data_IF_241594946922
#
_entry.id   IF_241594946922
#
_cell.length_a   1.000
_cell.length_b   1.000
_cell.length_c   1.000
_cell.angle_alpha   90.00
_cell.angle_beta   90.00
_cell.angle_gamma   90.00
#
_symmetry.space_group_name_H-M   'P 1'
#
loop_
_entity.id
_entity.type
_entity.pdbx_description
1 polymer ?
#
# COMPACT_ATOMS: atom_id res chain seq x y z
N UNK A 1 0.84 14.21 -9.99
CA UNK A 1 1.45 13.37 -11.26
C UNK A 1 1.91 11.85 -10.71
N UNK A 2 1.28 10.67 -11.71
CA UNK A 2 1.44 9.51 -11.08
C UNK A 2 2.77 9.03 -11.15
N UNK A 3 3.65 8.57 -10.28
CA UNK A 3 4.95 7.97 -10.47
C UNK A 3 4.94 6.71 -11.05
N UNK A 4 5.43 6.16 -12.31
CA UNK A 4 5.66 5.21 -12.69
C UNK A 4 7.29 4.24 -12.27
N UNK A 5 6.71 3.16 -11.80
CA UNK A 5 7.56 2.04 -11.11
C UNK A 5 8.76 1.68 -12.02
N UNK A 6 9.84 1.32 -11.75
CA UNK A 6 11.30 0.32 -12.33
C UNK A 6 10.78 -0.47 -11.93
N UNK A 7 12.17 -1.44 -12.91
CA UNK A 7 12.68 -3.01 -12.84
C UNK A 7 12.67 -3.34 -11.72
N UNK A 8 12.48 -4.02 -10.71
CA UNK A 8 12.87 -4.73 -9.66
C UNK A 8 13.71 -6.49 -10.08
N UNK A 9 14.22 -6.67 -9.68
CA UNK A 9 15.26 -7.85 -9.64
C UNK A 9 15.69 -8.81 -8.53
N UNK A 10 14.98 -9.79 -8.02
CA UNK A 10 15.98 -10.47 -7.12
C UNK A 10 16.22 -11.66 -7.50
N UNK A 11 17.78 -11.52 -6.93
CA UNK A 11 18.31 -12.41 -7.31
C UNK A 11 18.79 -13.53 -6.46
N UNK A 12 18.87 -14.63 -6.40
CA UNK A 12 19.54 -15.82 -5.56
C UNK A 12 20.89 -15.92 -5.48
N UNK A 13 21.11 -15.35 -3.91
CA UNK A 13 22.95 -15.13 -4.10
C UNK A 13 23.79 -16.88 -4.11
N UNK A 14 23.11 -17.93 -3.70
CA UNK A 14 23.23 -19.05 -4.23
C UNK A 14 23.90 -19.85 -5.67
N UNK A 15 22.47 -19.25 -6.17
CA UNK A 15 22.35 -19.84 -7.67
C UNK A 15 22.57 -19.08 -8.83
N UNK A 16 22.83 -17.63 -8.04
CA UNK A 16 22.67 -16.81 -9.39
C UNK A 16 21.34 -16.44 -10.21
N UNK A 17 20.88 -17.46 -9.84
CA UNK A 17 19.15 -16.69 -10.95
C UNK A 17 18.64 -15.61 -10.36
N UNK A 18 18.19 -14.83 -11.64
CA UNK A 18 17.24 -13.53 -10.90
C UNK A 18 15.93 -13.80 -11.40
N UNK A 19 14.70 -13.47 -11.14
CA UNK A 19 13.85 -13.00 -11.37
C UNK A 19 13.06 -11.08 -11.37
N UNK A 20 12.82 -10.94 -12.60
CA UNK A 20 12.55 -9.77 -13.00
C UNK A 20 10.89 -9.33 -12.94
N UNK A 21 10.74 -8.39 -12.25
CA UNK A 21 9.45 -7.44 -11.91
C UNK A 21 8.91 -6.23 -12.29
N UNK A 22 8.20 -5.65 -13.40
CA UNK A 22 8.21 -4.73 -13.93
C UNK A 22 7.14 -3.96 -13.43
N UNK A 23 7.65 -2.46 -13.36
CA UNK A 23 6.42 -1.41 -12.74
C UNK A 23 6.64 -0.94 -11.24
N UNK A 24 7.50 -1.75 -10.50
CA UNK A 24 7.80 -1.81 -8.98
C UNK A 24 7.90 -0.35 -8.41
N UNK A 25 7.17 0.57 -7.75
CA UNK A 25 7.71 1.97 -6.85
C UNK A 25 7.42 1.42 -6.00
N UNK A 26 7.45 0.01 -4.66
CA UNK A 26 8.06 -0.07 -3.76
C UNK A 26 8.00 -1.05 -3.50
N UNK A 27 8.88 -1.87 -2.20
CA UNK A 27 9.11 -3.78 -2.44
C UNK A 27 9.27 -3.72 -0.90
N UNK A 28 8.91 -5.12 -0.07
CA UNK A 28 9.29 -5.01 1.13
C UNK A 28 9.74 -7.07 0.93
N UNK A 29 10.37 -7.15 1.96
CA UNK A 29 11.38 -8.50 1.73
C UNK A 29 10.90 -9.04 3.40
N UNK A 30 10.47 -10.07 3.73
CA UNK A 30 10.27 -10.83 5.01
C UNK A 30 11.79 -10.98 5.38
N UNK A 31 12.19 -10.91 6.89
CA UNK A 31 13.13 -11.28 7.31
C UNK A 31 13.51 -12.18 6.73
N UNK A 32 13.08 -13.25 6.55
CA UNK A 32 13.75 -14.57 6.51
C UNK A 32 13.50 -14.89 4.90
N UNK A 33 13.35 -13.70 4.08
CA UNK A 33 13.81 -13.95 2.63
C UNK A 33 12.43 -14.52 1.86
N UNK A 34 11.22 -15.36 2.65
CA UNK A 34 10.24 -16.29 1.56
C UNK A 34 9.20 -15.44 0.94
N UNK A 35 8.67 -14.02 1.70
CA UNK A 35 7.76 -13.44 1.13
C UNK A 35 8.17 -11.96 0.61
N UNK A 36 7.99 -11.64 -0.67
CA UNK A 36 8.65 -10.26 -1.34
C UNK A 36 6.72 -10.15 -1.45
N UNK A 37 6.97 -8.57 -1.06
CA UNK A 37 5.43 -7.96 -1.34
C UNK A 37 5.98 -6.26 -1.74
N UNK A 38 4.95 -6.32 -3.55
CA UNK A 38 5.76 -5.02 -4.10
C UNK A 38 4.23 -4.18 -4.75
N UNK A 39 4.30 -3.02 -4.67
CA UNK A 39 3.28 -2.34 -5.52
C UNK A 39 3.97 -2.17 -6.64
N UNK A 40 2.86 -2.06 -7.22
CA UNK A 40 3.32 -1.71 -8.88
C UNK A 40 2.82 -0.55 -9.29
N UNK A 41 3.34 0.86 -10.33
CA UNK A 41 2.42 1.30 -11.05
C UNK A 41 2.80 1.56 -12.59
N UNK A 42 2.30 1.28 -13.76
CA UNK A 42 1.91 1.44 -14.71
C UNK A 42 1.70 2.84 -15.70
N UNK A 43 2.37 3.30 -16.68
CA UNK A 43 1.88 4.12 -17.40
C UNK A 43 0.53 4.72 -17.76
N UNK A 44 -0.33 3.19 -17.70
CA UNK A 44 -1.39 3.25 -18.38
C UNK A 44 -2.40 2.22 -17.19
N UNK A 45 -1.83 2.29 -15.99
CA UNK A 45 -3.24 1.88 -14.77
C UNK A 45 -3.12 0.20 -15.10
N UNK A 46 -2.59 -0.58 -15.86
CA UNK A 46 -2.79 -1.68 -16.23
C UNK A 46 -2.42 -2.52 -15.23
N UNK A 47 -1.30 -2.61 -15.02
CA UNK A 47 -0.45 -3.12 -14.26
C UNK A 47 -0.34 -2.45 -12.32
N UNK A 48 -1.16 -1.52 -12.41
CA UNK A 48 -1.47 -0.86 -11.05
C UNK A 48 -1.89 -1.93 -10.12
N UNK A 49 -0.89 -1.93 -8.92
CA UNK A 49 -1.89 -3.02 -7.79
C UNK A 49 -0.56 -3.17 -6.82
N UNK A 50 -1.24 -4.30 -5.63
CA UNK A 50 0.02 -4.74 -4.81
C UNK A 50 0.10 -6.77 -4.36
N UNK A 51 1.27 -6.99 -4.77
CA UNK A 51 1.40 -8.04 -4.95
C UNK A 51 2.42 -8.52 -4.21
N UNK A 52 2.03 -9.89 -3.55
CA UNK A 52 2.95 -10.96 -2.82
C UNK A 52 3.41 -12.32 -3.76
N UNK A 53 4.81 -12.30 -3.77
CA UNK A 53 5.52 -13.54 -4.09
C UNK A 53 6.00 -14.39 -2.90
N UNK A 54 5.69 -15.54 -2.88
CA UNK A 54 6.60 -16.34 -1.80
C UNK A 54 8.37 -16.92 -3.10
N UNK A 55 8.82 -16.55 -2.37
CA UNK A 55 10.79 -16.52 -3.41
C UNK A 55 10.98 -17.73 -3.62
N UNK A 56 10.32 -19.16 -2.84
CA UNK A 56 10.82 -20.11 -2.54
C UNK A 56 9.93 -20.87 -3.97
N UNK A 57 8.28 -21.12 -4.17
CA UNK A 57 7.62 -21.44 -4.75
C UNK A 57 7.47 -20.65 -6.40
N UNK A 58 7.59 -19.25 -5.76
CA UNK A 58 7.55 -18.11 -7.19
C UNK A 58 5.90 -17.92 -7.29
N UNK A 59 5.30 -18.44 -6.30
CA UNK A 59 3.37 -18.24 -6.36
C UNK A 59 3.54 -16.72 -5.75
N UNK A 60 2.86 -16.24 -7.17
CA UNK A 60 2.23 -14.94 -6.70
C UNK A 60 0.80 -14.81 -6.61
N UNK A 61 0.94 -13.86 -5.65
CA UNK A 61 -1.08 -13.09 -5.41
C UNK A 61 -1.21 -11.88 -5.92
N UNK A 62 -1.62 -11.36 -6.69
CA UNK A 62 -2.96 -10.21 -6.63
C UNK A 62 -3.65 -9.74 -5.50
N UNK A 63 -2.72 -9.05 -4.23
CA UNK A 63 -3.23 -8.85 -3.35
C UNK A 63 -4.90 -7.58 -3.47
N UNK A 64 -4.55 -6.57 -4.13
CA UNK A 64 -5.50 -5.85 -4.34
C UNK A 64 -5.04 -4.70 -5.90
N UNK A 65 -5.87 -5.01 -6.61
CA UNK A 65 -5.15 -4.32 -8.21
C UNK A 65 -6.47 -2.96 -8.27
N UNK A 66 -6.15 -1.90 -9.41
CA UNK A 66 -6.83 -1.03 -10.16
C UNK A 66 -5.62 0.08 -9.76
N UNK A 67 -6.21 1.49 -10.82
CA UNK A 67 -5.31 2.53 -10.32
C UNK A 67 -5.25 3.28 -9.06
N UNK A 68 -4.09 3.43 -8.87
CA UNK A 68 -4.10 3.32 -7.43
C UNK A 68 -2.79 4.17 -6.54
N UNK A 69 -2.64 4.87 -5.12
CA UNK A 69 -1.31 4.78 -4.75
C UNK A 69 -1.69 3.36 -3.55
N UNK A 70 -0.68 2.58 -4.04
CA UNK A 70 -0.25 2.08 -2.80
C UNK A 70 0.47 2.08 -1.94
N UNK A 71 0.50 2.40 -0.55
CA UNK A 71 1.42 3.36 0.27
C UNK A 71 1.83 2.88 1.72
N UNK A 72 2.82 3.07 2.39
CA UNK A 72 2.86 2.43 3.87
C UNK A 72 2.72 1.02 3.65
N UNK A 73 3.26 0.20 3.07
CA UNK A 73 3.06 -1.40 3.08
C UNK A 73 3.86 -1.61 4.21
N UNK A 74 3.23 -2.28 4.77
CA UNK A 74 3.88 -2.96 6.08
C UNK A 74 3.88 -4.49 6.61
N UNK A 75 4.70 -5.34 6.69
CA UNK A 75 4.93 -6.43 6.47
C UNK A 75 4.72 -6.86 7.89
N UNK A 76 4.42 -8.03 8.39
CA UNK A 76 4.63 -8.66 10.12
C UNK A 76 5.69 -8.92 9.96
N UNK A 77 7.05 -9.16 10.81
CA UNK A 77 7.90 -9.80 11.11
C UNK A 77 8.38 -11.59 10.21
N UNK A 78 7.33 -12.01 10.71
CA UNK A 78 6.71 -13.44 10.41
C UNK A 78 6.39 -13.50 8.74
N UNK A 79 5.86 -12.69 8.01
CA UNK A 79 5.78 -12.22 6.24
C UNK A 79 4.54 -13.12 5.96
N UNK A 80 3.74 -12.86 7.26
CA UNK A 80 2.38 -14.09 7.25
C UNK A 80 0.67 -13.07 7.02
N UNK A 81 0.99 -11.88 7.18
CA UNK A 81 0.27 -10.96 7.27
C UNK A 81 0.74 -9.37 7.03
N UNK A 82 0.43 -8.29 6.22
CA UNK A 82 0.67 -7.20 6.25
C UNK A 82 -0.82 -6.48 6.27
N UNK A 83 -0.01 -4.89 6.47
CA UNK A 83 -1.31 -3.77 6.02
C UNK A 83 -0.78 -3.01 5.50
N UNK A 84 -1.75 -2.26 4.72
CA UNK A 84 -1.11 -0.92 3.47
C UNK A 84 -2.49 0.11 3.76
N UNK A 85 -2.28 1.21 3.35
CA UNK A 85 -3.17 1.90 2.91
C UNK A 85 -3.07 2.46 1.23
N UNK A 86 -4.13 2.23 1.08
CA UNK A 86 -4.61 3.35 -0.55
C UNK A 86 -5.54 3.94 -0.86
N UNK A 87 -5.58 4.86 -2.11
CA UNK A 87 -7.01 5.54 -2.19
C UNK A 87 -7.37 5.28 -3.49
N UNK A 88 -7.92 3.81 -3.59
CA UNK A 88 -8.12 2.70 -4.78
C UNK A 88 -9.48 3.43 -4.90
N UNK A 89 -10.37 3.57 -3.99
CA UNK A 89 -12.10 3.89 -4.14
C UNK A 89 -12.28 5.39 -4.66
N UNK A 90 -11.25 6.22 -4.58
CA UNK A 90 -11.38 7.55 -4.47
C UNK A 90 -10.32 8.10 -5.63
N UNK A 91 -9.53 7.49 -6.19
CA UNK A 91 -7.98 7.47 -7.28
C UNK A 91 -8.81 8.71 -8.02
N UNK A 92 -9.41 8.88 -9.09
CA UNK A 92 -10.56 9.89 -9.36
C UNK A 92 -10.53 11.12 -8.94
N UNK A 93 -11.16 11.30 -7.69
CA UNK A 93 -11.55 12.28 -6.99
C UNK A 93 -10.80 13.36 -7.05
N UNK A 94 -11.64 14.83 -6.93
CA UNK A 94 -10.56 15.97 -6.34
C UNK A 94 -10.07 15.88 -4.94
N UNK A 95 -11.00 14.97 -4.46
CA UNK A 95 -10.40 14.86 -2.70
C UNK A 95 -10.29 13.70 -2.83
N UNK A 96 -9.02 12.77 -3.11
CA UNK A 96 -8.44 11.69 -2.76
C UNK A 96 -8.73 11.41 -0.77
N UNK A 97 -9.41 9.94 -0.48
CA UNK A 97 -9.44 9.56 0.81
C UNK A 97 -8.54 8.15 0.56
N UNK A 98 -7.64 7.50 1.63
CA UNK A 98 -7.52 6.73 1.93
C UNK A 98 -7.72 5.66 2.93
N UNK A 99 -7.69 4.27 2.42
CA UNK A 99 -8.24 3.60 3.41
C UNK A 99 -7.39 2.78 3.82
N UNK A 100 -7.65 1.88 5.14
CA UNK A 100 -6.61 1.06 5.42
C UNK A 100 -7.07 -0.49 5.16
N UNK A 101 -6.11 -1.24 4.93
CA UNK A 101 -6.09 -2.84 4.41
C UNK A 101 -5.33 -3.39 5.01
N UNK A 102 -6.03 -4.66 5.97
CA UNK A 102 -5.51 -5.64 6.34
C UNK A 102 -5.44 -6.92 5.62
N UNK A 103 -3.95 -7.90 4.79
CA UNK A 103 -4.37 -8.89 4.62
C UNK A 103 -3.53 -10.00 4.89
N UNK A 104 -4.10 -11.76 5.08
CA UNK A 104 -3.48 -12.61 5.22
C UNK A 104 -3.06 -13.77 4.54
N UNK A 105 -1.72 -13.91 4.29
CA UNK A 105 -0.72 -15.23 3.16
C UNK A 105 -2.23 -15.63 2.70
N UNK A 106 -2.98 -16.53 3.18
CA UNK A 106 -4.11 -17.52 2.69
C UNK A 106 -5.20 -16.77 2.34
N UNK A 107 -5.14 -15.18 2.85
CA UNK A 107 -6.53 -15.02 2.27
C UNK A 107 -6.92 -14.84 0.67
N UNK A 108 -7.96 -14.64 0.20
CA UNK A 108 -8.42 -14.43 -1.39
C UNK A 108 -7.87 -12.57 -1.62
N UNK A 109 -8.91 -12.37 -0.36
CA UNK A 109 -8.61 -10.51 -0.89
C UNK A 109 -8.69 -9.80 0.53
N UNK A 110 -8.13 -8.41 0.67
CA UNK A 110 -7.56 -8.26 1.99
C UNK A 110 -8.89 -7.40 2.62
N UNK A 111 -9.01 -7.32 3.92
CA UNK A 111 -10.22 -6.94 4.50
C UNK A 111 -9.95 -5.50 4.91
N UNK A 112 -10.91 -4.53 4.95
CA UNK A 112 -10.97 -3.29 5.01
C UNK A 112 -11.01 -2.92 6.47
N UNK A 113 -10.42 -2.37 7.46
CA UNK A 113 -10.03 -2.00 8.16
C UNK A 113 -10.62 -0.83 9.07
N UNK A 114 -10.29 0.46 7.99
CA UNK A 114 -10.40 1.73 8.19
C UNK A 114 -10.39 2.38 7.11
N UNK A 115 -11.69 3.61 6.88
CA UNK A 115 -11.61 4.27 6.27
C UNK A 115 -12.16 5.61 6.82
N UNK A 116 -12.45 6.82 5.92
CA UNK A 116 -13.19 8.36 6.42
C UNK A 116 -14.54 7.62 7.32
N UNK A 117 -15.28 8.18 8.19
CA UNK A 117 -16.44 7.59 8.92
C UNK A 117 -16.01 6.49 10.10
N UNK A 118 -15.16 5.53 9.45
CA UNK A 118 -15.07 4.13 10.45
C UNK A 118 -15.37 4.91 12.07
N UNK A 119 -15.55 4.05 12.58
CA UNK A 119 -15.92 3.78 14.24
C UNK A 119 -14.39 4.21 14.59
N UNK A 120 -14.16 4.83 15.76
CA UNK A 120 -12.79 5.06 15.81
C UNK A 120 -11.94 5.97 15.83
N UNK A 121 -12.35 6.33 13.74
CA UNK A 121 -11.35 7.63 13.53
C UNK A 121 -12.09 8.97 13.83
N UNK A 122 -11.43 9.94 14.40
CA UNK A 122 -12.61 11.05 14.56
C UNK A 122 -13.07 12.05 13.83
N UNK A 123 -14.70 12.46 14.09
CA UNK A 123 -15.03 13.33 13.34
C UNK A 123 -13.93 14.11 12.32
N UNK A 124 -14.12 14.64 11.27
CA UNK A 124 -13.42 15.51 10.35
C UNK A 124 -11.78 14.80 10.22
N UNK A 125 -11.16 13.52 10.55
CA UNK A 125 -9.85 13.39 10.61
C UNK A 125 -10.16 11.83 9.29
N UNK A 126 -9.22 11.67 8.79
CA UNK A 126 -8.98 10.80 7.78
C UNK A 126 -7.73 9.60 8.36
N UNK A 127 -7.58 8.26 7.48
CA UNK A 127 -6.87 7.87 7.86
C UNK A 127 -5.27 8.19 6.72
N UNK A 128 -4.33 8.57 7.35
CA UNK A 128 -2.82 9.23 6.80
C UNK A 128 -2.61 8.18 5.97
N UNK A 129 -1.81 9.12 4.71
CA UNK A 129 -1.25 7.99 3.93
C UNK A 129 0.54 8.89 4.53
N UNK A 130 0.77 9.60 5.20
CA UNK A 130 1.81 9.93 6.42
C UNK A 130 2.20 9.03 7.19
N UNK A 131 1.54 8.99 8.15
CA UNK A 131 1.35 7.81 9.18
C UNK A 131 2.22 6.63 8.98
N UNK A 132 3.11 6.39 9.89
CA UNK A 132 4.12 4.75 9.26
C UNK A 132 2.66 3.77 10.16
N UNK A 133 2.59 3.09 9.75
CA UNK A 133 1.84 1.84 10.10
C UNK A 133 3.18 0.77 11.02
N UNK A 134 2.29 0.36 11.94
CA UNK A 134 2.97 -0.96 13.30
C UNK A 134 2.45 -1.99 12.87
N UNK A 135 2.95 -3.32 13.26
CA UNK A 135 2.25 -4.34 13.91
C UNK A 135 2.67 -4.42 15.43
N UNK A 136 1.45 -4.77 16.19
CA UNK A 136 2.18 -5.44 17.59
C UNK A 136 3.12 -6.47 17.17
N UNK A 137 4.16 -7.19 18.32
CA UNK A 137 5.18 -8.07 17.99
C UNK A 137 3.85 -9.27 17.90
N UNK A 138 3.32 -9.55 18.49
CA UNK A 138 2.38 -10.86 18.00
C UNK A 138 1.48 -10.74 17.05
N UNK A 139 1.64 -9.63 16.22
CA UNK A 139 0.48 -9.37 15.06
C UNK A 139 -1.04 -9.15 15.07
N UNK A 140 -1.49 -9.25 16.55
CA UNK A 140 -2.88 -9.33 16.74
C UNK A 140 -3.36 -7.49 16.65
N UNK A 141 -2.28 -6.93 16.31
CA UNK A 141 -2.79 -5.43 16.54
C UNK A 141 -1.89 -4.70 15.35
N UNK A 142 -2.52 -3.46 15.04
CA UNK A 142 -1.84 -2.49 14.10
C UNK A 142 -1.60 -1.08 14.66
N UNK A 143 -1.17 -0.19 14.07
CA UNK A 143 -0.90 1.10 14.89
C UNK A 143 -1.14 2.07 13.66
N UNK A 144 -2.32 2.92 13.08
CA UNK A 144 -2.09 3.93 12.37
C UNK A 144 -2.51 5.04 12.98
N UNK A 145 -2.07 6.20 11.96
CA UNK A 145 -2.47 7.35 12.06
C UNK A 145 -3.14 8.14 11.36
N UNK A 146 -4.05 8.90 12.16
CA UNK A 146 -5.03 9.61 11.28
C UNK A 146 -4.78 11.42 11.04
N UNK A 147 -4.80 12.12 10.52
CA UNK A 147 -4.93 12.90 10.13
C UNK A 147 -6.29 14.07 9.91
N UNK A 148 -5.99 15.87 10.00
CA UNK A 148 -7.25 16.24 9.49
C UNK A 148 -6.39 16.64 7.95
N UNK A 149 -7.75 16.54 7.05
CA UNK A 149 -7.92 16.92 6.01
C UNK A 149 -6.89 18.30 6.19
N UNK A 150 -6.07 18.36 5.10
CA UNK A 150 -4.86 19.53 4.75
C UNK A 150 -5.90 19.78 3.13
N UNK A 151 -7.19 19.91 3.59
CA UNK A 151 -7.78 20.94 2.34
C UNK A 151 -6.96 21.93 1.35
N UNK A 152 -6.84 21.64 0.05
CA UNK A 152 -6.50 22.38 -0.80
C UNK A 152 -7.23 24.01 -0.77
N UNK A 153 -6.79 24.71 0.37
CA UNK A 153 -7.41 26.43 0.17
C UNK A 153 -7.04 27.09 -1.17
N UNK A 154 -7.46 27.08 -2.01
CA UNK A 154 -7.63 27.67 -3.21
C UNK A 154 -7.23 29.07 -2.54
N UNK A 155 -6.42 29.98 -1.93
CA UNK A 155 -6.28 31.15 -1.98
C UNK A 155 -7.27 31.97 -2.82
N UNK A 156 -8.35 32.37 -2.12
CA UNK A 156 -9.22 33.58 -2.94
C UNK A 156 -8.71 34.68 -3.24
N UNK A 157 -8.03 34.69 -4.10
CA UNK A 157 -7.39 36.42 -4.43
C UNK A 157 -8.95 37.06 -4.22
N UNK A 158 -8.77 37.90 -2.96
CA UNK A 158 -9.34 38.79 -3.08
C UNK A 158 -9.02 39.84 -3.92
N UNK A 159 -9.92 39.93 -5.13
CA UNK A 159 -10.09 41.55 -6.23
C UNK A 159 -10.49 42.29 -5.35
N UNK A 160 -10.34 42.92 -4.57
CA UNK A 160 -11.04 44.68 -4.49
C UNK A 160 -10.37 44.95 -5.43
N UNK A 161 -11.61 45.71 -6.32
CA UNK A 161 -11.51 46.90 -7.30
C UNK A 161 -12.39 48.05 -5.89
#
# INVERSE_FOLDING_TARGET
KKSEGTELVLRNLKSGKETRYAHVVSYHLSEDGKHLVYAAASKDSTADGLYAINTNTRDSVAILTGPADYKKITLHEKGDQLTFVTNRDSFGAEQQEYTLYHWKTKAKAPTQIAKFGTRGIPSGRWVSEHGNLAFSKDGKKTLLWNSAQTGNRKRRRNTQR
#
